data_IF_276410645064
#
_entry.id   IF_276410645064
#
_cell.length_a   1.000
_cell.length_b   1.000
_cell.length_c   1.000
_cell.angle_alpha   90.00
_cell.angle_beta   90.00
_cell.angle_gamma   90.00
#
_symmetry.space_group_name_H-M   'P 1'
#
loop_
_entity.id
_entity.type
_entity.pdbx_description
1 polymer ?
#
# COMPACT_ATOMS: atom_id res chain seq x y z
N UNK A 1 -11.02 -27.04 -21.30
CA UNK A 1 -11.27 -26.13 -20.25
C UNK A 1 -10.71 -26.16 -19.23
N UNK A 2 -9.49 -27.56 -19.05
CA UNK A 2 -8.41 -27.46 -18.12
C UNK A 2 -7.04 -26.61 -18.38
N UNK A 3 -6.56 -25.99 -19.71
CA UNK A 3 -6.03 -25.39 -20.57
C UNK A 3 -5.93 -23.73 -19.07
N UNK A 4 -7.34 -23.27 -19.32
CA UNK A 4 -7.55 -21.63 -18.71
C UNK A 4 -7.56 -21.96 -16.84
N UNK A 5 -8.03 -23.25 -16.51
CA UNK A 5 -7.34 -23.37 -15.00
C UNK A 5 -6.43 -23.82 -14.60
N UNK A 6 -5.37 -24.18 -15.62
CA UNK A 6 -3.88 -24.62 -14.79
C UNK A 6 -3.50 -22.99 -15.04
N UNK A 7 -3.56 -22.27 -16.61
CA UNK A 7 -3.24 -21.17 -16.34
C UNK A 7 -3.46 -20.27 -15.16
N UNK A 8 -4.85 -19.67 -14.93
CA UNK A 8 -5.27 -19.19 -13.62
C UNK A 8 -4.39 -19.38 -11.84
N UNK A 9 -4.29 -21.08 -11.77
CA UNK A 9 -3.75 -21.34 -10.85
C UNK A 9 -1.75 -21.11 -11.14
N UNK A 10 -1.75 -20.85 -12.09
CA UNK A 10 -0.21 -20.40 -12.40
C UNK A 10 0.02 -18.88 -12.14
N UNK A 11 -0.35 -18.21 -12.25
CA UNK A 11 -0.46 -16.94 -12.84
C UNK A 11 -0.69 -16.21 -11.10
N UNK A 12 -1.61 -16.99 -10.02
CA UNK A 12 -1.69 -16.43 -8.88
C UNK A 12 -0.66 -17.28 -8.09
N UNK A 13 0.03 -18.27 -8.40
CA UNK A 13 1.01 -18.44 -7.72
C UNK A 13 2.42 -17.49 -8.23
N UNK A 14 2.60 -17.08 -9.19
CA UNK A 14 3.27 -16.47 -9.65
C UNK A 14 3.67 -14.86 -9.22
N UNK A 15 1.95 -14.50 -8.78
CA UNK A 15 1.31 -13.44 -8.23
C UNK A 15 2.34 -13.60 -6.77
N UNK A 16 1.48 -14.64 -6.14
CA UNK A 16 2.22 -14.63 -4.99
C UNK A 16 3.59 -14.52 -4.34
N UNK A 17 4.70 -14.87 -5.31
CA UNK A 17 5.68 -15.12 -5.22
C UNK A 17 5.88 -13.48 -5.57
N UNK A 18 5.80 -13.20 -6.49
CA UNK A 18 6.16 -11.72 -7.17
C UNK A 18 6.06 -10.58 -5.97
N UNK A 19 5.05 -10.68 -4.89
CA UNK A 19 4.30 -10.05 -3.97
C UNK A 19 5.16 -10.71 -2.53
N UNK A 20 5.49 -11.50 -2.38
CA UNK A 20 6.62 -12.24 -1.40
C UNK A 20 7.82 -11.19 -2.06
N UNK A 21 8.55 -11.76 -2.56
CA UNK A 21 10.13 -10.86 -3.86
C UNK A 21 10.06 -9.59 -3.56
N UNK A 22 8.54 -8.62 -3.60
CA UNK A 22 8.49 -7.08 -3.43
C UNK A 22 9.08 -6.93 -2.01
N UNK A 23 8.37 -7.61 -0.93
CA UNK A 23 8.34 -7.41 0.47
C UNK A 23 9.44 -7.76 1.20
N UNK A 24 10.79 -8.37 -0.22
CA UNK A 24 12.54 -8.66 0.41
C UNK A 24 13.07 -7.43 -0.11
N UNK A 25 12.59 -6.62 -0.95
CA UNK A 25 13.38 -5.34 -1.41
C UNK A 25 14.00 -4.29 -0.05
N UNK A 26 14.75 -3.94 -0.97
CA UNK A 26 15.74 -3.26 0.43
C UNK A 26 15.97 -1.40 -0.01
N UNK A 27 15.26 -1.02 -1.02
CA UNK A 27 14.93 0.46 -0.87
C UNK A 27 13.42 0.82 -1.73
N UNK A 28 13.65 1.78 -1.33
CA UNK A 28 12.15 2.25 -1.77
C UNK A 28 11.33 2.56 -2.93
N UNK A 29 12.57 2.90 -4.14
CA UNK A 29 12.74 2.71 -5.44
C UNK A 29 12.78 1.21 -6.03
N UNK A 30 13.21 0.44 -5.76
CA UNK A 30 13.21 -1.52 -5.84
C UNK A 30 11.59 -1.52 -5.44
N UNK A 31 11.14 -1.31 -4.52
CA UNK A 31 9.91 -1.63 -3.61
C UNK A 31 8.74 -1.11 -4.64
N UNK A 32 8.99 0.60 -5.18
CA UNK A 32 7.48 1.08 -6.27
C UNK A 32 8.02 0.53 -7.57
N UNK A 33 9.15 0.24 -7.68
CA UNK A 33 9.39 -0.22 -8.92
C UNK A 33 8.98 -2.14 -9.23
N UNK A 34 8.87 -2.73 -8.18
CA UNK A 34 8.40 -3.85 -8.03
C UNK A 34 6.79 -4.28 -8.13
N UNK A 35 6.22 -2.83 -7.25
CA UNK A 35 4.72 -2.58 -7.29
C UNK A 35 3.99 -2.28 -8.66
N UNK A 36 4.72 -1.32 -9.34
CA UNK A 36 4.47 -1.30 -10.70
C UNK A 36 4.51 -2.51 -11.81
N UNK A 37 5.66 -3.33 -12.11
CA UNK A 37 5.56 -4.22 -12.69
C UNK A 37 4.48 -5.51 -12.63
N UNK A 38 3.93 -5.68 -10.82
CA UNK A 38 3.07 -6.63 -10.36
C UNK A 38 1.64 -5.93 -11.26
N UNK A 39 0.98 -4.61 -10.92
CA UNK A 39 0.05 -3.95 -11.78
C UNK A 39 0.05 -4.13 -13.03
N UNK A 40 1.29 -3.73 -13.81
CA UNK A 40 1.55 -4.30 -15.22
C UNK A 40 1.12 -5.41 -15.53
N UNK A 41 1.67 -6.46 -14.77
CA UNK A 41 1.53 -7.80 -15.58
C UNK A 41 0.36 -8.70 -15.29
N UNK A 42 -0.17 -8.44 -14.09
CA UNK A 42 -1.81 -9.01 -13.56
C UNK A 42 -2.68 -8.16 -14.07
N UNK A 43 -3.81 -8.89 -13.90
CA UNK A 43 -5.25 -8.50 -13.94
C UNK A 43 -5.50 -7.60 -12.60
N UNK A 44 -6.05 -6.80 -12.46
CA UNK A 44 -6.06 -5.62 -11.30
C UNK A 44 -6.99 -6.33 -10.23
N UNK A 45 -8.13 -7.21 -10.78
CA UNK A 45 -9.16 -8.24 -9.98
C UNK A 45 -8.19 -9.03 -8.97
N UNK A 46 -7.05 -9.54 -9.80
CA UNK A 46 -6.45 -10.91 -9.05
C UNK A 46 -5.13 -10.16 -8.16
N UNK A 47 -4.50 -8.75 -8.79
CA UNK A 47 -3.97 -8.11 -7.78
C UNK A 47 -4.91 -7.81 -6.35
N UNK A 48 -5.85 -6.99 -6.24
CA UNK A 48 -6.46 -6.59 -5.48
C UNK A 48 -6.85 -8.23 -4.80
N UNK A 49 -8.04 -8.92 -5.10
CA UNK A 49 -7.76 -10.22 -4.37
C UNK A 49 -6.83 -10.90 -3.24
N UNK A 50 -5.54 -10.84 -4.04
CA UNK A 50 -4.59 -10.95 -3.02
C UNK A 50 -3.64 -10.54 -2.17
N UNK A 51 -3.69 -9.02 -2.84
CA UNK A 51 -3.26 -7.96 -1.90
C UNK A 51 -4.33 -7.76 -1.03
N UNK A 52 -5.50 -8.31 -0.66
CA UNK A 52 -6.25 -8.56 0.38
C UNK A 52 -6.10 -9.72 1.83
N UNK A 53 -5.26 -10.48 1.08
CA UNK A 53 -4.95 -11.57 1.51
C UNK A 53 -3.51 -11.50 2.41
N UNK A 54 -2.74 -10.46 2.04
CA UNK A 54 -1.57 -10.08 2.57
C UNK A 54 -1.60 -8.92 4.08
N UNK A 55 -2.51 -8.31 4.07
CA UNK A 55 -2.89 -7.40 4.46
C UNK A 55 -3.10 -7.82 6.51
N UNK A 56 -2.69 -8.90 6.57
CA UNK A 56 -2.23 -9.61 7.76
C UNK A 56 -0.39 -9.38 8.21
N UNK A 57 0.32 -9.13 7.35
CA UNK A 57 1.73 -8.88 7.16
C UNK A 57 2.32 -8.23 8.63
N UNK A 58 3.13 -8.92 9.17
CA UNK A 58 3.82 -7.93 10.41
C UNK A 58 5.25 -7.55 9.63
N UNK A 59 5.54 -7.59 8.19
CA UNK A 59 6.25 -6.87 7.41
C UNK A 59 6.41 -5.65 7.17
N UNK A 60 6.61 -4.01 7.70
CA UNK A 60 6.54 -3.12 7.30
C UNK A 60 6.68 -3.18 5.85
N UNK A 61 8.07 -3.54 5.15
CA UNK A 61 8.37 -3.32 3.74
C UNK A 61 7.01 -3.93 2.87
N UNK A 62 6.57 -5.20 2.92
CA UNK A 62 5.60 -5.38 2.14
C UNK A 62 4.51 -4.84 2.44
N UNK A 63 4.04 -4.06 3.70
CA UNK A 63 2.99 -3.15 4.12
C UNK A 63 3.19 -1.82 2.82
N UNK A 64 4.48 -1.45 2.96
CA UNK A 64 4.72 -0.14 1.85
C UNK A 64 4.31 -0.38 0.53
N UNK A 65 5.09 -1.68 0.43
CA UNK A 65 4.76 -2.57 -1.46
C UNK A 65 3.29 -2.38 -1.37
N UNK A 66 2.38 -3.28 -0.41
CA UNK A 66 0.95 -3.40 -0.76
C UNK A 66 0.30 -2.17 -0.61
N UNK A 67 0.96 -0.42 0.19
CA UNK A 67 0.28 0.47 -0.63
C UNK A 67 0.41 1.15 -1.72
N UNK A 68 1.51 1.01 -2.45
CA UNK A 68 2.30 1.48 -3.52
C UNK A 68 1.37 0.56 -5.13
N UNK A 69 1.28 -0.64 -4.14
CA UNK A 69 0.31 -1.41 -5.30
C UNK A 69 -1.14 -0.90 -5.54
N UNK A 70 -2.08 -0.68 -4.27
CA UNK A 70 -3.44 0.00 -4.01
C UNK A 70 -3.14 1.11 -4.76
N UNK A 71 -2.33 1.99 -4.63
CA UNK A 71 -2.17 3.04 -5.79
C UNK A 71 -2.05 3.36 -6.83
N UNK A 72 -2.11 1.88 -7.40
CA UNK A 72 -1.88 1.53 -8.92
C UNK A 72 -3.42 1.14 -9.37
N UNK A 73 -3.99 0.26 -8.81
CA UNK A 73 -5.33 0.01 -8.84
C UNK A 73 -6.62 0.71 -9.25
N UNK A 74 -7.76 0.21 -10.27
CA UNK A 74 -8.63 0.99 -9.95
C UNK A 74 -9.25 1.44 -8.73
N UNK A 75 -8.76 2.75 -8.48
CA UNK A 75 -9.31 4.08 -6.82
C UNK A 75 -10.77 3.33 -6.36
N UNK A 76 -11.52 3.54 -6.75
CA UNK A 76 -12.79 3.10 -6.61
C UNK A 76 -13.28 1.57 -6.25
N UNK A 77 -12.51 0.60 -6.55
CA UNK A 77 -12.65 -1.09 -6.05
C UNK A 77 -11.70 -0.93 -5.19
N UNK A 78 -10.17 -0.73 -5.61
CA UNK A 78 -9.33 -0.68 -4.25
C UNK A 78 -9.22 -0.15 -2.85
N UNK A 79 -10.65 1.05 -2.92
CA UNK A 79 -10.74 2.07 -1.86
C UNK A 79 -12.08 1.08 -1.57
N UNK A 80 -12.99 0.77 -2.12
CA UNK A 80 -14.31 -0.20 -1.68
C UNK A 80 -14.15 -1.35 -0.97
N UNK A 81 -13.13 -2.22 -1.32
CA UNK A 81 -12.79 -3.72 -0.86
C UNK A 81 -11.70 -2.68 0.74
N UNK A 82 -11.00 -2.18 0.65
CA UNK A 82 -10.14 -1.86 1.69
C UNK A 82 -10.91 -1.27 2.84
N UNK A 83 -11.85 -0.25 2.47
CA UNK A 83 -13.05 0.36 3.61
C UNK A 83 -14.20 -1.40 3.98
N UNK A 84 -13.75 -2.14 3.14
CA UNK A 84 -14.72 -3.59 3.73
C UNK A 84 -14.06 -4.20 4.69
N UNK A 85 -12.70 -4.17 4.63
CA UNK A 85 -11.55 -4.99 5.33
C UNK A 85 -11.29 -3.98 6.79
N UNK A 86 -11.70 -2.89 6.76
CA UNK A 86 -11.41 -2.08 8.06
C UNK A 86 -12.42 -2.49 9.23
N UNK A 87 -14.23 -2.33 8.21
CA UNK A 87 -15.23 -2.09 8.81
C UNK A 87 -15.77 -3.74 9.37
N UNK A 88 -15.19 -4.59 8.81
CA UNK A 88 -15.21 -6.22 9.12
C UNK A 88 -14.56 -6.30 10.70
N UNK A 89 -15.50 -6.07 11.35
CA UNK A 89 -14.99 -6.93 13.51
C UNK A 89 -14.69 -8.22 13.31
N UNK A 90 -15.06 -9.00 12.48
CA UNK A 90 -14.58 -10.57 11.85
C UNK A 90 -13.18 -10.58 11.38
N UNK A 91 -12.73 -9.45 10.94
CA UNK A 91 -11.26 -9.69 10.88
C UNK A 91 -10.07 -9.40 12.10
N UNK A 92 -9.12 -9.92 11.81
CA UNK A 92 -7.76 -9.70 12.41
C UNK A 92 -7.45 -8.29 12.75
N UNK A 93 -7.39 -7.63 14.32
CA UNK A 93 -6.85 -6.22 14.14
C UNK A 93 -5.93 -5.91 13.14
N UNK A 94 -5.03 -6.55 13.00
CA UNK A 94 -3.59 -6.29 11.91
C UNK A 94 -4.30 -6.30 10.85
N UNK A 95 -5.07 -6.93 10.27
CA UNK A 95 -5.84 -6.68 8.99
C UNK A 95 -6.23 -5.42 8.70
N UNK A 96 -7.27 -4.95 9.80
CA UNK A 96 -7.76 -3.76 9.78
C UNK A 96 -7.23 -2.78 9.56
N UNK A 97 -5.63 -2.71 10.55
CA UNK A 97 -5.17 -1.19 10.75
C UNK A 97 -3.99 -1.52 9.08
N UNK A 98 -3.81 -2.82 9.15
CA UNK A 98 -2.88 -2.02 7.50
C UNK A 98 -4.25 -2.09 6.30
N UNK A 99 -4.88 -2.13 6.31
CA UNK A 99 -6.47 -1.75 5.20
C UNK A 99 -6.25 -0.12 5.94
N UNK A 100 -6.55 0.27 6.86
CA UNK A 100 -6.67 1.39 7.32
C UNK A 100 -5.28 2.50 6.48
N UNK A 101 -4.22 1.95 7.16
CA UNK A 101 -2.56 2.77 7.03
C UNK A 101 -2.55 2.63 5.45
N UNK A 102 -3.10 1.72 4.74
CA UNK A 102 -3.45 1.99 3.39
C UNK A 102 -4.31 3.02 2.45
N UNK A 103 -5.14 3.11 3.13
CA UNK A 103 -6.63 3.75 2.49
C UNK A 103 -5.98 5.35 3.13
N UNK A 104 -5.60 5.79 4.14
CA UNK A 104 -5.19 7.17 4.79
C UNK A 104 -4.00 7.65 3.87
N UNK A 105 -2.72 7.12 4.25
CA UNK A 105 -1.01 7.02 3.29
C UNK A 105 -1.32 7.32 2.49
N UNK A 106 -1.81 5.82 1.50
CA UNK A 106 -1.66 5.67 -0.30
C UNK A 106 -2.76 6.02 -1.30
N UNK A 107 -4.31 5.73 -0.39
CA UNK A 107 -5.02 6.24 -1.39
C UNK A 107 -5.99 8.13 -0.95
N UNK A 108 -5.47 8.20 0.36
CA UNK A 108 -5.66 9.50 0.61
C UNK A 108 -7.22 10.05 1.17
N UNK A 109 -7.51 8.79 1.61
CA UNK A 109 -8.89 8.77 2.15
C UNK A 109 -8.75 8.91 3.85
N UNK A 110 -9.78 9.66 4.42
CA UNK A 110 -9.82 10.15 5.51
C UNK A 110 -10.77 8.74 6.16
N UNK A 111 -10.61 8.34 7.25
CA UNK A 111 -11.60 6.85 7.68
C UNK A 111 -12.21 7.97 9.19
N UNK A 112 -13.85 7.32 8.95
CA UNK A 112 -14.72 8.01 10.54
C UNK A 112 -13.83 7.30 11.20
N UNK A 113 -13.57 8.18 12.33
CA UNK A 113 -13.15 7.78 14.01
C UNK A 113 -13.97 6.71 14.40
N UNK A 114 -15.31 6.28 14.15
CA UNK A 114 -16.32 5.30 14.94
C UNK A 114 -15.56 4.03 13.84
N UNK A 115 -14.95 3.59 12.95
CA UNK A 115 -14.61 2.34 12.40
C UNK A 115 -13.18 2.02 13.18
N UNK A 116 -11.77 2.98 13.39
CA UNK A 116 -11.20 3.01 14.47
C UNK A 116 -10.85 3.15 15.28
N UNK A 117 -12.00 3.43 15.69
CA UNK A 117 -11.69 3.44 17.43
C UNK A 117 -11.68 2.37 18.62
N UNK A 118 -12.47 1.32 17.83
CA UNK A 118 -12.10 -0.29 18.88
C UNK A 118 -10.47 -0.57 18.62
N UNK A 119 -10.04 -0.28 17.28
CA UNK A 119 -8.42 -0.66 16.66
C UNK A 119 -7.56 0.31 17.82
N UNK A 120 -7.81 1.67 18.18
CA UNK A 120 -7.05 2.45 19.00
C UNK A 120 -6.39 1.90 20.16
N UNK A 121 -7.56 1.59 21.24
CA UNK A 121 -7.74 0.67 22.06
C UNK A 121 -7.26 -0.51 22.47
N UNK A 122 -6.48 -0.89 21.42
CA UNK A 122 -5.44 -2.06 20.67
C UNK A 122 -3.97 -1.88 20.49
N UNK A 123 -3.60 -0.82 19.94
CA UNK A 123 -2.53 -0.54 19.46
C UNK A 123 -2.08 0.87 19.45
N UNK A 124 -2.88 1.95 20.48
CA UNK A 124 -2.44 3.10 20.78
C UNK A 124 -1.49 4.06 20.69
N UNK A 125 0.24 3.44 20.83
CA UNK A 125 0.99 4.00 20.67
C UNK A 125 1.13 4.12 18.56
N UNK A 126 1.26 2.79 18.44
CA UNK A 126 1.12 2.45 16.60
C UNK A 126 0.73 3.15 15.71
N UNK A 127 -0.78 3.78 16.34
CA UNK A 127 -1.64 4.42 15.50
C UNK A 127 -1.76 6.02 15.58
N UNK A 128 -1.11 6.45 16.92
CA UNK A 128 -0.97 7.76 17.11
C UNK A 128 0.35 8.02 16.50
N UNK A 129 1.40 7.72 16.43
CA UNK A 129 2.66 7.85 16.00
C UNK A 129 2.44 7.65 14.32
N UNK A 130 1.22 7.61 13.67
CA UNK A 130 1.27 6.99 12.17
C UNK A 130 0.09 7.86 11.61
N UNK A 131 -0.57 8.64 12.64
CA UNK A 131 -1.84 9.16 12.65
C UNK A 131 -1.15 10.75 12.06
N UNK A 132 -0.03 11.01 13.43
CA UNK A 132 0.95 12.07 13.16
C UNK A 132 1.79 12.05 11.88
N UNK A 133 2.43 10.96 11.54
CA UNK A 133 3.02 10.68 10.30
C UNK A 133 2.30 10.99 9.16
N UNK A 134 0.87 10.61 8.78
CA UNK A 134 0.24 11.02 8.05
C UNK A 134 -0.34 12.44 8.05
N UNK A 135 -0.61 12.70 9.01
CA UNK A 135 -1.06 14.36 9.26
C UNK A 135 0.41 15.18 8.61
N UNK A 136 1.56 14.68 9.40
CA UNK A 136 2.91 15.50 8.64
C UNK A 136 3.06 15.16 7.34
N UNK A 137 2.55 13.99 6.57
CA UNK A 137 2.82 14.10 5.27
C UNK A 137 2.08 14.79 4.31
N UNK A 138 0.66 14.93 5.21
CA UNK A 138 0.04 15.74 4.29
C UNK A 138 0.03 17.32 4.44
N UNK A 139 0.61 17.52 5.50
CA UNK A 139 1.23 19.22 5.53
C UNK A 139 2.25 19.37 4.83
N UNK A 140 3.74 17.99 4.63
CA UNK A 140 4.30 18.57 3.95
C UNK A 140 4.92 18.07 2.63
N UNK A 141 3.60 17.85 1.69
CA UNK A 141 3.24 17.81 -0.07
C UNK A 141 4.40 18.51 -0.29
N UNK A 142 4.55 19.91 0.15
CA UNK A 142 5.46 21.18 -0.25
C UNK A 142 7.22 21.27 -0.19
N UNK A 143 7.57 20.48 1.21
CA UNK A 143 9.17 20.14 0.78
C UNK A 143 9.62 19.25 0.10
N UNK A 144 8.72 18.12 -0.64
CA UNK A 144 9.02 16.88 -1.40
C UNK A 144 8.96 17.86 -2.97
N UNK A 145 8.51 19.00 -2.95
CA UNK A 145 8.58 19.60 -4.10
C UNK A 145 9.83 20.44 -4.11
N UNK A 146 10.13 21.54 -3.34
CA UNK A 146 11.41 22.06 -2.61
C UNK A 146 12.70 21.03 -2.97
N UNK A 147 12.49 20.16 -2.50
CA UNK A 147 13.50 19.07 -2.52
C UNK A 147 13.86 19.10 -4.03
N UNK A 148 12.45 18.81 -4.94
CA UNK A 148 13.11 17.95 -6.26
C UNK A 148 13.46 19.33 -7.03
N UNK A 149 13.10 20.90 -6.75
CA UNK A 149 13.64 21.92 -7.19
C UNK A 149 14.88 22.07 -7.29
N UNK A 150 14.98 22.57 -5.61
CA UNK A 150 16.81 21.95 -4.80
C UNK A 150 17.08 21.19 -5.91
N UNK A 151 17.04 19.85 -6.21
CA UNK A 151 17.94 19.21 -7.05
C UNK A 151 18.41 19.83 -8.44
N UNK A 152 16.87 20.15 -9.15
CA UNK A 152 17.26 20.67 -10.45
C UNK A 152 18.10 21.59 -10.48
N UNK A 153 17.93 22.51 -9.30
CA UNK A 153 18.80 23.92 -9.56
C UNK A 153 20.38 23.81 -8.74
N UNK A 154 20.15 22.38 -8.40
CA UNK A 154 22.10 21.62 -7.90
C UNK A 154 22.42 21.49 -9.45
N UNK A 155 21.40 20.73 -9.89
CA UNK A 155 22.42 20.54 -11.58
C UNK A 155 22.59 21.29 -12.54
N UNK A 156 21.96 22.31 -12.04
CA UNK A 156 22.11 23.90 -13.42
C UNK A 156 23.46 24.28 -13.01
N UNK A 157 24.19 24.32 -11.63
CA UNK A 157 25.54 24.81 -11.10
C UNK A 157 26.70 24.36 -10.91
N UNK A 158 26.71 22.80 -11.55
CA UNK A 158 27.79 22.07 -12.01
C UNK A 158 28.06 22.04 -13.32
N UNK A 159 28.20 22.90 -13.84
CA UNK A 159 28.50 23.32 -15.51
C UNK A 159 28.99 25.02 -15.53
N UNK A 160 29.91 25.19 -15.09
CA UNK A 160 30.76 26.74 -15.71
C UNK A 160 32.20 26.39 -14.39
#
# INVERSE_FOLDING_TARGET
MSDKIINTFQQRRQLTQAIEAMGDTRTEAELTAAARRIAHTYPADLVLSTLLKYLDTPKSQLRGGLGHLAALLPGDEATAALRSAVANRGNDPQIRITAALILERFLGQTLPGALISDLEDSNEVAFQSLREAVEEGRENRHILLEYVTQMRETEAGVAL
#
